data_IF_449230889305
#
_entry.id   IF_449230889305
#
_cell.length_a   1.000
_cell.length_b   1.000
_cell.length_c   1.000
_cell.angle_alpha   90.00
_cell.angle_beta   90.00
_cell.angle_gamma   90.00
#
_symmetry.space_group_name_H-M   'P 1'
#
loop_
_entity.id
_entity.type
_entity.pdbx_description
1 polymer ?
#
# COMPACT_ATOMS: atom_id res chain seq x y z
N UNK A 1 37.66 -47.60 1.59
CA UNK A 1 37.80 -46.95 2.52
C UNK A 1 37.87 -45.20 1.91
N UNK A 2 37.04 -44.36 2.34
CA UNK A 2 37.12 -42.57 1.87
C UNK A 2 36.04 -43.15 0.98
N UNK A 3 34.63 -42.07 1.36
CA UNK A 3 34.48 -41.62 1.76
C UNK A 3 34.69 -40.07 1.60
N UNK A 4 34.39 -39.22 0.76
CA UNK A 4 32.86 -38.70 0.83
C UNK A 4 32.50 -37.45 1.41
N UNK A 5 32.61 -36.22 0.49
CA UNK A 5 32.24 -35.02 0.81
C UNK A 5 31.56 -34.04 -0.04
N UNK A 6 30.18 -34.31 -0.22
CA UNK A 6 29.78 -33.06 -1.34
C UNK A 6 27.95 -32.98 -0.62
N UNK A 7 28.23 -31.82 0.09
CA UNK A 7 26.92 -31.18 0.29
C UNK A 7 26.87 -30.32 1.36
N UNK A 8 27.19 -29.02 0.29
CA UNK A 8 26.68 -27.63 1.57
C UNK A 8 26.84 -26.29 0.76
N UNK A 9 25.59 -26.65 -0.06
CA UNK A 9 25.53 -24.80 -1.02
C UNK A 9 24.09 -24.71 -1.12
N UNK A 10 23.27 -25.83 -0.73
CA UNK A 10 21.65 -26.05 -1.09
C UNK A 10 21.13 -24.72 0.05
N UNK A 11 21.58 -24.50 0.97
CA UNK A 11 21.12 -23.65 2.48
C UNK A 11 20.98 -22.27 2.57
N UNK A 12 21.48 -21.39 1.40
CA UNK A 12 22.24 -20.09 1.58
C UNK A 12 21.12 -19.37 0.68
N UNK A 13 21.02 -19.90 -0.53
CA UNK A 13 19.78 -19.24 -1.43
C UNK A 13 18.08 -19.31 -1.19
N UNK A 14 17.88 -20.39 -0.13
CA UNK A 14 16.36 -20.52 0.51
C UNK A 14 16.36 -19.18 1.66
N UNK A 15 17.43 -19.06 2.33
CA UNK A 15 17.31 -18.03 3.31
C UNK A 15 17.45 -16.91 2.90
N UNK A 16 18.21 -16.58 1.63
CA UNK A 16 18.11 -15.22 0.80
C UNK A 16 16.80 -14.69 0.34
N UNK A 17 15.93 -15.58 -0.12
CA UNK A 17 14.71 -15.56 -0.79
C UNK A 17 13.18 -15.32 0.05
N UNK A 18 13.77 -16.52 1.55
CA UNK A 18 12.95 -16.22 2.63
C UNK A 18 13.20 -14.23 2.85
N UNK A 19 14.06 -14.26 2.92
CA UNK A 19 14.22 -12.13 3.15
C UNK A 19 13.80 -11.19 1.83
N UNK A 20 13.07 -11.70 0.92
CA UNK A 20 13.24 -10.72 -0.22
C UNK A 20 11.45 -10.87 0.12
N UNK A 21 10.18 -10.70 0.88
CA UNK A 21 9.39 -9.91 1.11
C UNK A 21 9.80 -8.93 2.37
N UNK A 22 11.03 -8.92 2.62
CA UNK A 22 11.18 -7.06 3.44
C UNK A 22 11.86 -6.00 2.79
N UNK A 23 11.69 -5.78 1.78
CA UNK A 23 11.76 -4.84 1.17
C UNK A 23 11.22 -4.25 0.54
N UNK A 24 9.59 -3.68 1.53
CA UNK A 24 9.28 -2.59 1.35
C UNK A 24 8.90 -2.11 2.57
N UNK A 25 10.32 -1.05 3.03
CA UNK A 25 9.87 -0.31 4.00
C UNK A 25 8.99 1.04 4.30
N UNK A 26 7.50 0.58 3.86
CA UNK A 26 6.62 1.63 3.84
C UNK A 26 6.62 2.58 5.05
N UNK A 27 7.24 2.39 5.86
CA UNK A 27 7.57 3.01 7.28
C UNK A 27 7.39 4.54 7.08
N UNK A 28 6.26 5.32 7.81
CA UNK A 28 6.74 6.55 7.76
C UNK A 28 7.90 6.80 8.36
N UNK A 29 9.05 8.07 7.62
CA UNK A 29 10.30 8.43 8.07
C UNK A 29 10.19 9.90 8.72
N UNK A 30 9.26 10.51 8.53
CA UNK A 30 9.39 12.12 8.43
C UNK A 30 8.20 12.43 8.52
N UNK A 31 8.07 13.16 10.12
CA UNK A 31 6.75 14.37 10.50
C UNK A 31 6.94 15.31 9.83
N UNK A 32 5.80 16.03 9.16
CA UNK A 32 5.94 17.61 8.14
C UNK A 32 5.27 18.08 9.26
N UNK A 33 5.92 18.94 10.40
CA UNK A 33 5.01 19.58 11.25
C UNK A 33 5.47 21.43 10.92
N UNK A 34 3.83 21.68 10.88
CA UNK A 34 3.52 23.54 10.26
C UNK A 34 3.51 24.23 11.57
N UNK A 35 4.17 23.93 12.72
CA UNK A 35 4.18 25.30 13.31
C UNK A 35 5.70 25.83 13.00
N UNK A 36 5.44 27.39 13.07
CA UNK A 36 6.25 28.33 12.45
C UNK A 36 6.21 28.00 10.41
N UNK A 37 4.85 27.79 9.99
CA UNK A 37 4.96 27.70 8.26
C UNK A 37 5.93 28.66 7.61
N UNK A 38 5.84 28.09 6.59
CA UNK A 38 7.03 28.76 5.21
C UNK A 38 5.91 29.69 4.78
N UNK A 39 6.13 31.38 5.20
CA UNK A 39 5.54 32.11 4.63
C UNK A 39 5.70 32.67 3.60
N UNK A 40 6.33 32.12 2.14
CA UNK A 40 6.72 32.61 1.27
C UNK A 40 5.62 31.14 0.65
N UNK A 41 5.80 29.73 0.87
CA UNK A 41 5.43 28.89 0.62
C UNK A 41 3.42 28.86 0.76
N UNK A 42 3.32 29.56 1.72
CA UNK A 42 1.76 29.74 2.45
C UNK A 42 1.45 30.33 1.48
N UNK A 43 2.01 31.64 1.65
CA UNK A 43 1.60 32.45 0.17
C UNK A 43 1.26 32.01 -1.20
N UNK A 44 2.13 31.31 -1.52
CA UNK A 44 1.95 30.40 -2.81
C UNK A 44 0.49 29.94 -2.73
N UNK A 45 1.02 28.69 -1.88
CA UNK A 45 -0.37 27.91 -1.60
C UNK A 45 -1.88 28.48 -1.18
N UNK A 46 -2.20 29.72 -0.60
CA UNK A 46 -3.07 30.61 -0.76
C UNK A 46 -3.89 30.96 -1.85
N UNK A 47 -2.60 31.64 -2.79
CA UNK A 47 -3.36 31.75 -4.40
C UNK A 47 -3.80 30.71 -5.04
N UNK A 48 -3.42 29.07 -4.84
CA UNK A 48 -4.58 27.77 -5.48
C UNK A 48 -5.58 27.71 -4.22
N UNK A 49 -5.17 27.80 -3.51
CA UNK A 49 -6.00 27.22 -2.37
C UNK A 49 -7.33 28.31 -1.78
N UNK A 50 -6.83 29.63 -1.00
CA UNK A 50 -7.43 30.35 -0.45
C UNK A 50 -9.40 30.56 -0.35
N UNK A 51 -9.30 30.45 -2.05
CA UNK A 51 -11.14 30.59 -2.29
C UNK A 51 -11.62 29.53 -1.51
N UNK A 52 -11.20 28.28 -1.52
CA UNK A 52 -11.68 27.22 -1.05
C UNK A 52 -11.15 26.80 0.41
N UNK A 53 -10.35 27.29 1.04
CA UNK A 53 -9.89 26.55 2.14
C UNK A 53 -9.66 27.90 3.02
N UNK A 54 -10.05 28.08 4.18
CA UNK A 54 -9.97 29.28 5.31
C UNK A 54 -8.65 29.16 6.40
N UNK A 55 -8.02 28.20 6.39
CA UNK A 55 -6.86 27.67 6.52
C UNK A 55 -6.06 27.30 5.38
N UNK A 56 -5.00 27.36 5.54
CA UNK A 56 -4.09 27.43 3.78
C UNK A 56 -2.64 27.79 4.58
N UNK A 57 -1.99 26.43 5.50
CA UNK A 57 -0.77 26.33 5.66
C UNK A 57 0.45 26.23 4.57
N UNK A 58 1.46 26.22 4.48
CA UNK A 58 2.60 25.74 3.50
C UNK A 58 4.35 25.28 4.41
N UNK A 59 4.28 24.09 3.89
CA UNK A 59 5.65 23.72 4.19
C UNK A 59 6.63 23.26 2.98
N UNK A 60 7.65 24.17 2.99
CA UNK A 60 9.01 22.98 1.52
C UNK A 60 9.21 21.87 2.01
N UNK A 61 9.34 21.00 1.42
CA UNK A 61 9.54 19.66 1.34
C UNK A 61 10.46 18.90 0.54
N UNK A 62 11.26 17.99 0.57
CA UNK A 62 11.87 17.72 -0.16
C UNK A 62 11.10 16.04 -0.57
N UNK A 63 9.90 15.94 -1.49
CA UNK A 63 9.63 14.78 -2.04
C UNK A 63 10.48 13.58 -2.50
N UNK A 64 11.49 14.62 -3.59
CA UNK A 64 12.38 13.83 -4.22
C UNK A 64 13.92 13.45 -3.88
N UNK A 65 14.93 13.63 -3.96
CA UNK A 65 16.24 13.62 -3.60
C UNK A 65 16.61 15.14 -3.71
N UNK A 66 16.92 16.06 -2.61
CA UNK A 66 17.34 17.19 -3.35
C UNK A 66 18.11 17.76 -4.68
N UNK A 67 17.44 18.89 -4.87
CA UNK A 67 18.05 19.69 -6.51
C UNK A 67 17.79 20.51 -6.33
N UNK A 68 18.61 21.08 -7.66
CA UNK A 68 18.30 23.09 -7.71
C UNK A 68 17.28 23.17 -8.12
N UNK A 69 16.16 21.88 -8.99
CA UNK A 69 15.41 22.10 -10.23
C UNK A 69 14.09 22.61 -9.66
N UNK A 70 13.38 22.04 -8.63
CA UNK A 70 12.16 21.94 -8.45
C UNK A 70 11.74 22.14 -7.06
N UNK A 71 10.82 23.54 -7.03
CA UNK A 71 9.82 23.30 -5.54
C UNK A 71 9.06 22.75 -5.49
N UNK A 72 9.21 22.21 -4.03
CA UNK A 72 7.91 20.95 -3.61
C UNK A 72 7.61 21.46 -1.88
N UNK A 73 6.21 21.48 -2.19
CA UNK A 73 5.88 21.93 -0.61
C UNK A 73 4.40 20.97 -0.33
N UNK A 74 4.28 20.26 0.98
CA UNK A 74 2.94 20.13 1.70
C UNK A 74 2.02 21.47 1.92
N UNK A 75 0.77 21.12 1.90
CA UNK A 75 -0.12 22.33 2.27
C UNK A 75 -1.30 21.61 3.29
N UNK A 76 -1.19 22.33 4.62
CA UNK A 76 -2.01 21.92 5.29
C UNK A 76 -3.76 22.83 4.71
N UNK A 77 -4.68 21.98 5.22
CA UNK A 77 -6.05 22.67 4.69
C UNK A 77 -6.85 22.56 5.27
N UNK A 78 -7.73 23.57 5.59
CA UNK A 78 -9.09 23.25 6.50
C UNK A 78 -10.23 24.80 5.86
N UNK A 79 -11.46 23.97 5.61
CA UNK A 79 -12.46 24.80 5.76
C UNK A 79 -12.79 25.51 7.20
N UNK A 80 -12.45 24.85 7.92
CA UNK A 80 -12.08 25.91 9.41
C UNK A 80 -10.82 26.63 9.37
N UNK A 81 -10.92 27.36 10.42
CA UNK A 81 -9.93 28.73 10.71
C UNK A 81 -8.26 27.40 11.71
N UNK A 82 -8.89 26.16 12.14
CA UNK A 82 -8.09 25.19 12.67
C UNK A 82 -8.51 23.93 12.26
N UNK A 83 -7.25 23.09 12.24
CA UNK A 83 -7.60 21.39 11.69
C UNK A 83 -6.91 20.92 13.10
N UNK A 84 -7.86 19.63 13.92
CA UNK A 84 -7.15 19.11 15.35
C UNK A 84 -6.72 17.87 14.61
N UNK A 85 -8.32 16.95 14.25
CA UNK A 85 -8.19 15.69 14.17
C UNK A 85 -8.55 14.94 12.87
N UNK A 86 -8.61 16.16 11.83
CA UNK A 86 -8.53 15.80 10.45
C UNK A 86 -8.34 16.98 9.75
N UNK A 87 -7.23 17.09 9.40
CA UNK A 87 -6.87 18.42 8.40
C UNK A 87 -6.91 17.38 7.06
N UNK A 88 -6.98 18.10 5.78
CA UNK A 88 -6.73 18.03 4.75
C UNK A 88 -5.29 18.13 4.22
N UNK A 89 -4.53 17.55 3.91
CA UNK A 89 -3.17 17.71 3.20
C UNK A 89 -3.03 17.95 1.71
N UNK A 90 -2.46 18.96 1.04
CA UNK A 90 -2.11 18.43 -0.34
C UNK A 90 -0.78 18.33 -0.22
N UNK A 91 -0.36 17.73 -1.55
CA UNK A 91 1.04 17.24 -1.40
C UNK A 91 1.70 18.13 -3.34
N UNK A 92 2.46 19.18 -3.55
CA UNK A 92 2.55 19.87 -4.50
C UNK A 92 3.98 19.87 -5.03
N UNK A 93 3.90 19.59 -6.50
CA UNK A 93 5.27 20.32 -6.97
C UNK A 93 4.95 20.88 -8.24
N UNK A 94 5.95 21.67 -8.38
CA UNK A 94 6.28 22.84 -9.50
C UNK A 94 6.81 22.42 -10.83
N UNK A 95 6.23 22.26 -11.61
CA UNK A 95 7.19 21.61 -12.90
C UNK A 95 7.65 22.59 -13.66
N UNK A 96 8.29 23.49 -13.49
CA UNK A 96 8.67 24.84 -13.96
C UNK A 96 7.24 25.71 -14.70
N UNK A 97 6.34 25.39 -14.87
CA UNK A 97 4.98 25.77 -16.04
C UNK A 97 4.00 26.73 -14.86
N UNK A 98 3.91 25.69 -13.83
CA UNK A 98 3.12 25.59 -12.73
C UNK A 98 3.31 24.61 -11.90
N UNK A 99 2.34 24.98 -10.43
CA UNK A 99 2.04 23.98 -9.74
C UNK A 99 1.55 22.93 -9.45
N UNK A 100 1.48 21.58 -9.73
CA UNK A 100 0.82 20.43 -9.20
C UNK A 100 0.39 19.87 -8.66
N UNK A 101 -0.99 19.54 -8.25
CA UNK A 101 -1.16 18.38 -6.70
C UNK A 101 -0.88 17.14 -7.45
N UNK A 102 0.26 16.66 -6.82
CA UNK A 102 0.27 15.24 -6.91
C UNK A 102 -0.67 14.44 -6.10
N UNK A 103 -1.13 14.26 -4.98
CA UNK A 103 -1.97 14.11 -3.86
C UNK A 103 -2.49 15.00 -3.28
N UNK A 104 -3.59 14.26 -2.32
CA UNK A 104 -4.89 14.84 -1.61
C UNK A 104 -5.59 13.86 -0.78
N UNK A 105 -5.53 13.76 0.51
CA UNK A 105 -5.98 13.42 1.38
C UNK A 105 -6.17 13.80 2.67
N UNK A 106 -6.79 12.98 3.87
CA UNK A 106 -7.29 13.87 5.02
C UNK A 106 -6.38 13.26 6.05
N UNK A 107 -5.98 13.84 7.33
CA UNK A 107 -5.01 12.77 7.79
C UNK A 107 -5.09 13.81 9.33
N UNK A 108 -4.40 12.84 10.84
CA UNK A 108 -4.16 13.46 11.82
C UNK A 108 -3.25 14.49 11.76
N UNK A 109 -1.63 13.48 11.52
CA UNK A 109 -0.37 14.08 10.89
C UNK A 109 -0.08 13.35 9.71
N UNK A 110 0.66 14.41 9.42
CA UNK A 110 0.95 14.48 7.71
C UNK A 110 2.94 13.85 7.97
N UNK A 111 3.16 12.47 7.43
CA UNK A 111 3.74 12.45 7.10
C UNK A 111 4.54 11.97 6.09
N UNK A 112 5.85 11.89 5.57
CA UNK A 112 6.01 11.24 4.29
C UNK A 112 7.30 9.79 4.69
N UNK A 113 7.29 9.01 3.80
CA UNK A 113 7.78 7.37 3.76
C UNK A 113 9.21 7.79 3.19
N UNK A 114 9.83 6.54 3.19
CA UNK A 114 11.33 6.72 2.31
C UNK A 114 10.81 7.02 1.01
N UNK A 115 11.87 7.68 0.08
CA UNK A 115 12.02 7.39 -1.30
C UNK A 115 12.04 6.59 -1.99
N UNK A 116 11.10 6.36 -3.14
CA UNK A 116 11.02 4.95 -3.35
C UNK A 116 12.03 4.83 -4.68
N UNK A 117 12.17 3.35 -5.51
CA UNK A 117 12.73 3.43 -6.62
C UNK A 117 12.15 4.39 -7.84
N UNK A 118 10.95 5.06 -8.15
CA UNK A 118 10.52 6.00 -8.62
C UNK A 118 10.80 7.12 -8.62
N UNK A 119 11.63 7.36 -7.41
CA UNK A 119 12.50 8.98 -7.18
C UNK A 119 11.39 9.70 -6.59
N UNK A 120 10.36 9.38 -6.21
CA UNK A 120 9.15 9.87 -5.00
C UNK A 120 9.19 9.53 -3.77
N UNK A 121 8.95 9.93 -2.56
CA UNK A 121 8.76 9.71 -1.13
C UNK A 121 7.19 8.91 -1.42
N UNK A 122 7.28 8.08 -0.87
CA UNK A 122 5.77 8.16 -0.09
C UNK A 122 5.13 9.36 0.96
N UNK A 123 3.72 9.04 0.43
CA UNK A 123 3.16 9.56 1.27
C UNK A 123 2.00 8.80 2.20
N UNK A 124 2.00 9.06 3.53
CA UNK A 124 1.64 8.62 4.38
C UNK A 124 0.31 9.36 5.30
N UNK A 125 -1.25 8.79 5.09
CA UNK A 125 -2.18 9.36 5.74
C UNK A 125 -2.28 9.00 7.47
N UNK A 126 -1.86 8.88 7.99
CA UNK A 126 -2.22 8.22 9.30
C UNK A 126 -3.03 6.76 8.81
N UNK A 127 -3.19 6.34 7.70
CA UNK A 127 -3.48 4.89 7.23
C UNK A 127 -3.03 3.67 6.58
N UNK A 128 -2.59 4.34 5.60
CA UNK A 128 -1.97 3.64 4.64
C UNK A 128 -0.64 4.54 3.81
N UNK A 129 0.08 3.63 3.64
CA UNK A 129 0.98 4.14 2.62
C UNK A 129 1.05 4.64 1.11
N UNK A 130 1.04 5.74 0.42
CA UNK A 130 0.70 5.99 -0.62
C UNK A 130 1.86 5.95 -1.77
N UNK A 131 2.55 5.57 -2.81
CA UNK A 131 3.53 5.55 -3.20
C UNK A 131 3.42 5.88 -4.69
N UNK A 132 4.42 6.73 -5.22
CA UNK A 132 4.59 7.16 -6.63
C UNK A 132 5.13 6.05 -7.11
N UNK A 133 4.11 5.79 -8.55
CA UNK A 133 4.35 4.74 -9.82
C UNK A 133 4.97 5.13 -10.82
N UNK A 134 5.62 6.42 -10.54
CA UNK A 134 6.33 7.49 -11.54
C UNK A 134 4.90 8.47 -12.76
N UNK A 135 3.72 8.19 -12.37
CA UNK A 135 3.07 8.78 -12.43
C UNK A 135 2.26 9.03 -11.96
N UNK A 136 1.87 8.55 -11.07
CA UNK A 136 0.77 8.90 -9.94
C UNK A 136 1.29 8.38 -8.61
N UNK A 137 0.08 8.48 -7.63
CA UNK A 137 0.03 7.98 -6.54
C UNK A 137 -0.20 7.07 -6.06
N UNK A 138 -0.28 5.81 -5.64
CA UNK A 138 -1.08 4.43 -5.88
C UNK A 138 -1.33 4.15 -3.74
N UNK A 139 -2.58 3.95 -3.40
CA UNK A 139 -2.66 3.51 -2.21
C UNK A 139 -2.12 2.04 -2.63
N UNK A 140 -1.28 2.19 -1.11
CA UNK A 140 -0.84 0.94 -0.67
C UNK A 140 -1.83 0.33 0.51
N UNK A 141 -1.72 -1.30 0.73
CA UNK A 141 -2.59 -1.75 2.42
C UNK A 141 -2.77 -0.97 3.61
N UNK A 142 -3.63 -0.97 4.09
CA UNK A 142 -3.44 -0.49 5.23
C UNK A 142 -2.68 -0.57 6.40
N UNK A 143 -2.12 -2.02 6.32
CA UNK A 143 -0.82 -2.28 7.30
C UNK A 143 0.43 -2.23 6.22
N UNK A 144 1.35 -1.50 6.67
CA UNK A 144 2.45 -1.02 5.67
C UNK A 144 4.03 -2.23 6.52
N UNK A 145 3.15 -2.90 7.49
CA UNK A 145 4.78 -4.07 8.02
C UNK A 145 3.97 -5.25 8.06
N UNK A 146 4.03 -6.47 7.11
CA UNK A 146 3.52 -7.16 7.14
C UNK A 146 4.53 -8.47 7.92
N UNK A 147 4.07 -9.46 9.01
CA UNK A 147 4.71 -10.71 9.21
C UNK A 147 4.35 -11.51 8.89
N UNK A 148 4.76 -12.44 7.36
CA UNK A 148 4.46 -13.37 6.93
C UNK A 148 4.91 -14.48 7.62
N UNK A 149 4.45 -15.41 7.72
CA UNK A 149 5.12 -16.90 8.15
C UNK A 149 4.80 -17.76 7.18
N UNK A 150 5.42 -18.88 7.42
CA UNK A 150 4.99 -20.50 6.56
C UNK A 150 3.96 -20.86 6.93
N UNK A 151 3.18 -21.03 5.52
CA UNK A 151 1.49 -21.72 5.34
C UNK A 151 1.94 -22.93 5.93
N UNK A 152 0.60 -23.58 6.93
CA UNK A 152 0.59 -24.89 7.42
C UNK A 152 0.34 -26.35 6.45
N UNK A 153 0.63 -27.12 6.74
CA UNK A 153 -0.18 -28.43 5.63
C UNK A 153 -1.52 -27.63 5.10
N UNK A 154 -2.41 -27.39 6.18
CA UNK A 154 -3.49 -27.22 6.01
C UNK A 154 -3.90 -26.56 4.84
N UNK A 155 -3.53 -25.05 5.48
CA UNK A 155 -3.25 -23.75 4.37
C UNK A 155 -2.64 -24.23 2.92
N UNK A 156 -1.69 -24.66 3.01
CA UNK A 156 -1.73 -25.08 1.53
C UNK A 156 -1.88 -25.91 0.92
N UNK A 157 -2.60 -27.58 0.99
CA UNK A 157 -3.67 -27.72 0.89
C UNK A 157 -4.98 -27.38 0.34
N UNK A 158 -5.61 -26.46 1.10
CA UNK A 158 -6.36 -25.73 0.45
C UNK A 158 -6.23 -24.57 -0.52
N UNK A 159 -5.19 -23.96 -0.84
CA UNK A 159 -4.91 -23.63 -1.49
C UNK A 159 -3.87 -24.19 -2.93
N UNK A 160 -3.43 -25.29 -2.96
CA UNK A 160 -3.62 -26.24 -3.84
C UNK A 160 -4.17 -26.64 -4.19
N UNK A 161 -5.51 -27.26 -3.71
CA UNK A 161 -6.64 -27.62 -3.94
C UNK A 161 -8.10 -26.51 -5.01
N UNK A 162 -7.53 -25.37 -4.60
CA UNK A 162 -7.96 -24.40 -5.20
C UNK A 162 -7.49 -23.84 -6.73
N UNK A 163 -6.11 -23.98 -6.68
CA UNK A 163 -5.39 -23.70 -8.04
C UNK A 163 -5.74 -24.68 -9.00
N UNK A 164 -5.17 -26.19 -8.39
CA UNK A 164 -5.72 -26.92 -9.46
C UNK A 164 -7.01 -27.29 -9.82
N UNK A 165 -7.77 -26.40 -8.88
CA UNK A 165 -9.37 -26.92 -9.67
C UNK A 165 -9.45 -25.35 -10.60
N UNK A 166 -8.66 -24.53 -10.90
CA UNK A 166 -8.62 -23.46 -11.93
C UNK A 166 -8.06 -23.84 -13.06
N UNK A 167 -6.94 -24.06 -12.84
CA UNK A 167 -5.63 -24.90 -13.67
C UNK A 167 -5.37 -25.97 -14.13
N UNK A 168 -5.98 -27.23 -13.48
CA UNK A 168 -5.85 -28.47 -13.90
C UNK A 168 -4.49 -28.82 -13.45
N UNK A 169 -3.47 -28.26 -12.75
CA UNK A 169 -2.35 -28.27 -12.92
C UNK A 169 -1.63 -27.68 -11.50
N UNK A 170 -1.18 -29.01 -10.92
CA UNK A 170 -0.54 -28.27 -9.31
C UNK A 170 1.10 -28.32 -9.85
N UNK A 171 1.49 -27.01 -9.18
CA UNK A 171 2.86 -26.98 -9.26
C UNK A 171 3.81 -26.63 -8.03
N UNK A 172 4.61 -28.23 -8.55
CA UNK A 172 5.75 -27.86 -7.07
C UNK A 172 6.34 -26.70 -6.59
N UNK A 173 6.88 -25.55 -7.26
CA UNK A 173 7.48 -24.39 -7.48
C UNK A 173 6.80 -23.59 -6.92
N UNK A 174 5.59 -23.37 -6.47
CA UNK A 174 4.96 -22.48 -5.86
C UNK A 174 5.29 -22.48 -3.87
N UNK A 175 5.90 -21.38 -4.00
CA UNK A 175 5.84 -20.72 -2.77
C UNK A 175 4.74 -19.84 -1.85
N UNK A 176 4.49 -19.88 -0.73
CA UNK A 176 3.31 -19.32 0.26
C UNK A 176 4.07 -18.43 1.19
N UNK A 177 2.83 -17.64 1.29
CA UNK A 177 3.47 -16.53 2.19
C UNK A 177 1.77 -16.83 2.94
N UNK A 178 1.98 -16.32 4.54
CA UNK A 178 0.47 -16.18 5.21
C UNK A 178 0.76 -15.19 6.39
N UNK A 179 -0.45 -14.37 6.39
CA UNK A 179 -0.70 -13.23 7.31
C UNK A 179 -1.43 -13.86 7.91
N UNK A 180 -1.56 -13.44 9.07
CA UNK A 180 -2.88 -14.23 10.07
C UNK A 180 -3.81 -13.03 10.17
N UNK A 181 -4.87 -13.76 9.59
CA UNK A 181 -6.13 -12.49 9.47
C UNK A 181 -7.40 -12.78 11.07
N UNK A 182 -7.47 -11.50 11.66
CA UNK A 182 -8.04 -11.60 12.63
C UNK A 182 -9.81 -11.90 12.59
N UNK A 183 -10.26 -12.88 12.23
CA UNK A 183 -11.67 -12.88 12.13
C UNK A 183 -12.24 -12.78 13.73
N UNK A 184 -13.74 -12.52 13.58
CA UNK A 184 -14.34 -12.67 14.95
C UNK A 184 -14.59 -13.85 15.51
N UNK A 185 -14.25 -15.08 14.88
CA UNK A 185 -14.37 -16.62 15.27
C UNK A 185 -13.28 -17.02 15.68
N UNK A 186 -12.33 -16.31 15.52
CA UNK A 186 -10.76 -16.89 15.46
C UNK A 186 -9.57 -16.61 14.36
N UNK A 187 -8.64 -17.27 13.99
CA UNK A 187 -7.20 -16.32 13.28
C UNK A 187 -7.96 -17.61 11.94
N UNK A 188 -8.04 -16.59 10.97
CA UNK A 188 -7.71 -17.15 9.30
C UNK A 188 -6.85 -16.90 9.05
N UNK A 189 -6.48 -16.73 7.57
CA UNK A 189 -5.04 -16.68 6.95
C UNK A 189 -5.50 -16.02 5.31
N UNK A 190 -4.17 -15.01 5.26
CA UNK A 190 -4.51 -14.54 3.79
C UNK A 190 -3.09 -15.50 3.11
N UNK A 191 -3.30 -15.88 2.08
CA UNK A 191 -2.64 -16.88 1.88
C UNK A 191 -1.78 -16.24 0.49
N UNK A 192 -0.58 -15.46 0.28
CA UNK A 192 0.03 -14.62 -0.84
C UNK A 192 0.72 -16.07 -1.52
N UNK A 193 0.65 -16.33 -3.05
CA UNK A 193 1.90 -17.20 -3.67
C UNK A 193 2.45 -16.19 -4.76
N UNK A 194 3.67 -17.28 -4.45
CA UNK A 194 4.69 -16.61 -5.66
C UNK A 194 5.09 -17.91 -7.11
N UNK A 195 4.86 -17.93 -8.10
CA UNK A 195 4.69 -19.39 -8.87
C UNK A 195 4.69 -18.27 -10.42
N UNK A 196 5.40 -18.11 -11.39
CA UNK A 196 5.63 -18.20 -12.53
C UNK A 196 4.68 -18.25 -13.36
N UNK A 197 3.99 -19.71 -13.09
CA UNK A 197 3.04 -20.87 -13.69
C UNK A 197 1.58 -19.34 -13.26
N UNK A 198 1.28 -19.68 -12.15
CA UNK A 198 -0.22 -18.71 -11.62
C UNK A 198 -0.01 -17.52 -11.53
N UNK A 199 1.46 -16.75 -11.72
CA UNK A 199 1.52 -14.83 -11.52
C UNK A 199 1.50 -14.29 -12.84
N UNK A 200 2.17 -15.15 -13.19
CA UNK A 200 2.38 -14.60 -15.30
C UNK A 200 3.51 -13.68 -14.37
N UNK A 201 3.25 -12.46 -15.16
CA UNK A 201 3.97 -11.10 -15.14
C UNK A 201 3.81 -10.30 -13.49
N UNK A 202 2.65 -10.40 -13.51
CA UNK A 202 2.14 -9.34 -12.59
C UNK A 202 1.12 -9.67 -11.57
N UNK A 203 -0.07 -10.38 -11.86
CA UNK A 203 -1.39 -10.41 -11.02
C UNK A 203 -0.82 -11.88 -10.40
N UNK A 204 -0.65 -11.89 -8.82
CA UNK A 204 -1.15 -13.26 -8.22
C UNK A 204 -2.61 -13.26 -7.64
N UNK A 205 -2.97 -14.29 -7.27
CA UNK A 205 -4.35 -14.40 -6.64
C UNK A 205 -3.47 -14.19 -4.96
N UNK A 206 -4.57 -13.58 -4.16
CA UNK A 206 -4.24 -13.77 -2.94
C UNK A 206 -5.82 -14.91 -2.70
N UNK A 207 -5.58 -15.81 -1.51
CA UNK A 207 -6.15 -16.63 -1.05
C UNK A 207 -6.94 -16.35 0.34
N UNK A 208 -8.02 -16.26 0.26
CA UNK A 208 -8.34 -16.01 2.14
C UNK A 208 -9.29 -17.41 2.29
N UNK A 209 -8.63 -17.76 4.07
CA UNK A 209 -9.02 -19.07 4.57
C UNK A 209 -9.81 -18.50 6.06
N UNK A 210 -10.53 -19.14 6.22
CA UNK A 210 -11.10 -19.22 7.58
C UNK A 210 -10.66 -19.98 9.15
N UNK A 211 -11.12 -19.77 10.11
CA UNK A 211 -10.05 -20.76 11.07
C UNK A 211 -10.26 -21.78 11.28
N UNK A 212 -10.88 -22.73 10.24
CA UNK A 212 -10.89 -23.92 10.20
C UNK A 212 -9.80 -24.20 8.51
N UNK A 213 -9.23 -22.97 8.24
CA UNK A 213 -8.11 -23.42 7.10
C UNK A 213 -9.15 -23.89 5.64
N UNK A 214 -10.60 -23.76 5.92
CA UNK A 214 -11.47 -23.97 4.54
C UNK A 214 -11.01 -22.23 3.53
N UNK A 215 -10.98 -22.26 2.28
CA UNK A 215 -11.23 -21.42 1.60
C UNK A 215 -12.48 -20.48 1.07
N UNK A 216 -12.23 -19.65 1.74
CA UNK A 216 -13.69 -18.63 1.61
C UNK A 216 -13.60 -17.17 0.56
N UNK A 217 -12.70 -17.19 0.11
CA UNK A 217 -12.21 -16.43 -1.21
C UNK A 217 -10.75 -16.32 -1.67
N UNK A 218 -10.86 -16.31 -3.31
CA UNK A 218 -9.54 -16.03 -4.05
C UNK A 218 -9.78 -14.24 -5.15
N UNK A 219 -8.98 -13.62 -4.59
CA UNK A 219 -9.31 -12.03 -5.11
C UNK A 219 -7.70 -12.12 -5.97
N UNK A 220 -7.91 -11.32 -6.85
CA UNK A 220 -6.95 -10.86 -7.81
C UNK A 220 -5.95 -9.72 -7.29
N UNK A 221 -4.59 -9.62 -7.36
CA UNK A 221 -4.33 -8.72 -6.41
C UNK A 221 -3.20 -8.66 -7.67
N UNK A 222 -2.10 -7.73 -7.74
CA UNK A 222 -0.73 -7.51 -8.24
C UNK A 222 0.39 -7.93 -6.92
N UNK A 223 1.07 -8.89 -7.34
CA UNK A 223 1.53 -9.66 -6.84
C UNK A 223 1.93 -10.23 -5.72
N UNK A 224 0.54 -10.70 -5.60
CA UNK A 224 -0.40 -11.41 -4.28
C UNK A 224 -0.46 -10.26 -3.50
N UNK A 225 -0.83 -8.94 -3.32
CA UNK A 225 -0.33 -7.90 -2.20
C UNK A 225 -2.24 -7.99 -1.69
N UNK A 226 -2.32 -8.51 -0.69
CA UNK A 226 -3.46 -8.59 0.10
C UNK A 226 -3.14 -8.43 1.89
N UNK A 227 -3.99 -7.63 2.24
CA UNK A 227 -4.32 -7.27 3.77
C UNK A 227 -5.76 -7.54 4.36
N UNK A 228 -5.57 -7.18 5.72
CA UNK A 228 -6.89 -7.06 6.79
C UNK A 228 -7.32 -5.34 6.70
N UNK A 229 -8.12 -5.13 6.19
CA UNK A 229 -8.83 -3.70 6.53
C UNK A 229 -9.22 -2.93 7.56
N UNK A 230 -8.59 -1.91 8.17
CA UNK A 230 -9.72 -1.58 9.21
C UNK A 230 -10.57 -1.66 9.48
N UNK A 231 -11.79 -1.42 8.51
CA UNK A 231 -13.33 -1.88 8.06
C UNK A 231 -13.44 -2.98 8.12
N UNK A 232 -15.32 -2.99 9.09
CA UNK A 232 -15.59 -4.43 9.68
C UNK A 232 -16.73 -4.40 9.02
N UNK A 233 -16.95 -5.72 8.22
CA UNK A 233 -17.86 -6.36 7.34
C UNK A 233 -19.08 -6.86 8.63
N UNK A 234 -20.00 -6.85 8.42
CA UNK A 234 -21.87 -6.86 9.13
C UNK A 234 -21.11 -7.52 10.35
N UNK A 235 -20.80 -8.74 10.25
CA UNK A 235 -20.13 -9.66 11.03
C UNK A 235 -19.01 -10.09 11.95
N UNK A 236 -18.35 -8.29 11.78
CA UNK A 236 -17.14 -8.00 12.71
C UNK A 236 -15.94 -8.91 12.02
N UNK A 237 -15.97 -9.44 10.90
CA UNK A 237 -15.05 -9.41 10.07
C UNK A 237 -14.40 -8.56 9.73
N UNK A 238 -12.91 -8.17 9.09
CA UNK A 238 -12.20 -7.36 8.47
C UNK A 238 -12.53 -7.61 6.87
N UNK A 239 -12.91 -6.51 6.33
CA UNK A 239 -12.80 -6.59 5.02
C UNK A 239 -11.52 -6.90 4.17
N UNK A 240 -11.22 -7.10 3.18
CA UNK A 240 -10.02 -7.74 2.32
C UNK A 240 -9.86 -6.59 1.55
N UNK A 241 -8.38 -6.12 1.57
CA UNK A 241 -7.74 -5.23 0.80
C UNK A 241 -7.08 -6.22 -0.21
N UNK A 242 -7.07 -5.62 -1.41
CA UNK A 242 -6.07 -5.83 -2.59
C UNK A 242 -5.34 -5.22 -3.33
N UNK A 243 -4.27 -5.25 -3.79
CA UNK A 243 -3.54 -3.68 -4.78
C UNK A 243 -4.13 -4.60 -6.15
N UNK A 244 -5.01 -3.73 -7.08
CA UNK A 244 -5.08 -4.14 -8.37
C UNK A 244 -4.10 -2.75 -9.20
N UNK A 245 -4.49 -3.36 -10.88
CA UNK A 245 -4.18 -1.99 -11.31
C UNK A 245 -4.89 -0.91 -11.40
N UNK A 246 -6.14 -0.76 -10.50
CA UNK A 246 -7.03 0.37 -10.28
C UNK A 246 -6.83 1.08 -9.48
N UNK A 247 -6.02 1.08 -8.46
CA UNK A 247 -5.69 1.03 -7.44
C UNK A 247 -5.72 0.09 -6.19
N UNK A 248 -6.29 0.71 -4.86
CA UNK A 248 -6.71 -0.90 -3.93
C UNK A 248 -8.01 -1.15 -4.00
N UNK A 249 -8.51 -2.18 -4.04
CA UNK A 249 -9.88 -2.78 -4.08
C UNK A 249 -10.21 -3.40 -2.63
N UNK A 250 -11.33 -3.04 -2.70
CA UNK A 250 -11.70 -4.04 -0.87
C UNK A 250 -12.97 -4.59 -1.09
N UNK A 251 -12.98 -5.95 -0.79
CA UNK A 251 -14.01 -7.17 -0.69
C UNK A 251 -14.30 -7.37 0.39
N UNK A 252 -15.79 -7.33 0.87
CA UNK A 252 -15.98 -8.10 1.62
C UNK A 252 -15.81 -9.67 2.06
N UNK A 253 -15.46 -10.37 3.07
CA UNK A 253 -14.73 -11.79 3.28
C UNK A 253 -15.74 -12.58 2.37
N UNK A 254 -15.36 -13.56 1.77
CA UNK A 254 -15.75 -14.47 0.50
C UNK A 254 -16.83 -13.68 -0.84
N UNK A 255 -17.02 -12.27 -0.77
CA UNK A 255 -17.26 -11.64 -1.67
C UNK A 255 -16.37 -11.80 -2.68
N UNK A 256 -17.13 -11.86 -3.79
CA UNK A 256 -16.45 -12.06 -5.29
C UNK A 256 -16.91 -10.37 -5.96
N UNK A 257 -17.11 -9.47 -5.23
CA UNK A 257 -17.64 -8.19 -5.76
C UNK A 257 -16.58 -7.20 -5.19
N UNK A 258 -15.86 -6.70 -5.42
CA UNK A 258 -15.63 -5.17 -5.01
C UNK A 258 -16.46 -4.76 -4.02
N UNK A 259 -16.74 -4.02 -2.52
CA UNK A 259 -17.04 -3.24 -2.25
C UNK A 259 -17.15 -1.89 -2.68
N UNK A 260 -15.60 -1.04 -2.72
CA UNK A 260 -15.29 -0.13 -3.28
C UNK A 260 -13.89 -0.19 -3.46
N UNK A 261 -13.37 0.91 -4.15
CA UNK A 261 -11.86 0.94 -4.69
C UNK A 261 -11.50 2.21 -4.03
N UNK A 262 -10.13 2.00 -3.82
CA UNK A 262 -9.69 3.66 -3.45
C UNK A 262 -8.54 4.43 -4.77
N UNK A 263 -8.85 4.74 -5.40
CA UNK A 263 -7.91 5.02 -7.10
C UNK A 263 -6.68 5.12 -6.85
N UNK A 264 -6.22 5.40 -7.50
CA UNK A 264 -4.51 5.88 -7.85
C UNK A 264 -4.86 7.40 -8.22
N UNK A 265 -4.08 8.27 -7.69
CA UNK A 265 -4.23 9.54 -7.95
C UNK A 265 -2.85 10.19 -8.72
N UNK A 266 -3.83 10.53 -9.61
CA UNK A 266 -3.36 11.29 -10.80
C UNK A 266 -2.47 12.62 -10.48
N UNK A 267 -1.51 13.38 -10.98
CA UNK A 267 -1.29 14.68 -10.55
C UNK A 267 -2.61 15.38 -11.56
N UNK A 268 -2.79 16.89 -11.08
CA UNK A 268 -3.52 17.86 -11.09
C UNK A 268 -3.35 19.08 -11.35
N UNK A 269 -4.01 20.14 -11.76
CA UNK A 269 -3.02 21.47 -11.89
C UNK A 269 -3.85 21.64 -9.75
N UNK A 270 -2.89 22.15 -9.21
CA UNK A 270 -3.13 22.40 -8.20
C UNK A 270 -4.21 24.19 -7.56
N UNK A 271 -5.24 23.29 -6.70
CA UNK A 271 -6.25 24.40 -6.74
C UNK A 271 -8.05 23.73 -7.67
N UNK A 272 -7.49 23.08 -8.52
CA UNK A 272 -9.04 22.39 -8.91
C UNK A 272 -9.16 21.36 -8.22
N UNK A 273 -10.75 21.09 -8.64
CA UNK A 273 -11.22 19.93 -7.75
C UNK A 273 -10.61 18.59 -8.50
N UNK A 274 -10.65 17.85 -7.46
CA UNK A 274 -9.82 16.41 -8.11
C UNK A 274 -11.17 15.45 -8.06
N UNK A 275 -11.34 14.81 -8.66
CA UNK A 275 -12.60 13.71 -9.61
C UNK A 275 -12.43 12.79 -8.64
#
# INVERSE_FOLDING_TARGET
MSIGCASTLVGLSDALARDELRYLKFQPEIKVDFDGSDSQATSTARKMYGKKFRLVDAKRVWLKEPDDGYEQMVVRLSTERTCTDNCTYAVLFYDDKQWLELWRGTAKEFQLGPLGDNGMRGIYDGSRMWQWTGDEYWPGLAEYKFLYRDAKPEEKRAVDAALSAGTGEKRDDTTYSVLDLPLKNGTGAIVSIQSPYYCGQLNCPAFVLNEKSELVGNYDAIESQAGASPLRDKDANPLIETVTSKGLTVYQLGGLKPDFTIDAQTPIIAGRDRK
#
